data_IF_827122569605
#
_entry.id   IF_827122569605
#
_cell.length_a   1.000
_cell.length_b   1.000
_cell.length_c   1.000
_cell.angle_alpha   90.00
_cell.angle_beta   90.00
_cell.angle_gamma   90.00
#
_symmetry.space_group_name_H-M   'P 1'
#
loop_
_entity.id
_entity.type
_entity.pdbx_description
1 polymer ?
#
# COMPACT_ATOMS: atom_id res chain seq x y z
N UNK A 1 -17.18 18.19 26.65
CA UNK A 1 -16.51 19.48 25.55
C UNK A 1 -16.90 18.98 24.46
N UNK A 2 -17.56 19.87 23.07
CA UNK A 2 -17.89 19.52 22.15
C UNK A 2 -16.64 19.65 20.81
N UNK A 3 -16.64 18.76 20.29
CA UNK A 3 -15.40 18.23 19.54
C UNK A 3 -15.97 19.57 17.87
N UNK A 4 -15.18 19.79 17.79
CA UNK A 4 -14.95 21.27 16.17
C UNK A 4 -15.71 19.67 15.33
N UNK A 5 -15.70 20.12 14.04
CA UNK A 5 -16.02 19.65 13.26
C UNK A 5 -14.50 19.02 12.61
N UNK A 6 -13.92 19.40 12.47
CA UNK A 6 -12.46 19.63 12.07
C UNK A 6 -11.94 18.36 13.14
N UNK A 7 -11.64 18.46 14.69
CA UNK A 7 -11.34 17.70 15.10
C UNK A 7 -11.60 16.26 15.21
N UNK A 8 -13.41 15.91 14.95
CA UNK A 8 -13.72 14.79 14.88
C UNK A 8 -13.23 14.31 13.87
N UNK A 9 -12.92 14.91 12.34
CA UNK A 9 -12.51 14.58 11.40
C UNK A 9 -11.20 13.41 11.67
N UNK A 10 -10.54 14.72 12.44
CA UNK A 10 -9.05 14.34 12.41
C UNK A 10 -8.28 13.45 13.45
N UNK A 11 -9.42 13.24 14.56
CA UNK A 11 -9.35 11.92 15.50
C UNK A 11 -9.58 10.98 14.48
N UNK A 12 -10.56 10.48 13.81
CA UNK A 12 -11.09 9.54 13.19
C UNK A 12 -9.93 8.93 12.04
N UNK A 13 -9.10 9.87 11.25
CA UNK A 13 -8.13 10.50 10.42
C UNK A 13 -6.89 9.11 11.50
N UNK A 14 -6.82 9.52 12.16
CA UNK A 14 -5.57 9.11 13.11
C UNK A 14 -5.67 7.95 13.77
N UNK A 15 -6.84 7.37 13.95
CA UNK A 15 -7.75 5.90 14.58
C UNK A 15 -7.12 5.13 12.92
N UNK A 16 -7.69 5.72 11.89
CA UNK A 16 -7.18 4.97 10.26
C UNK A 16 -5.74 4.73 10.21
N UNK A 17 -5.17 5.59 10.16
CA UNK A 17 -3.65 5.92 10.41
C UNK A 17 -2.94 4.84 11.11
N UNK A 18 -2.92 5.07 12.64
CA UNK A 18 -2.84 3.96 13.30
C UNK A 18 -3.25 2.35 12.83
N UNK A 19 -4.47 2.08 12.78
CA UNK A 19 -4.76 1.12 12.06
C UNK A 19 -4.20 0.38 10.85
N UNK A 20 -3.64 1.54 10.42
CA UNK A 20 -3.28 0.90 8.71
C UNK A 20 -3.91 1.14 7.56
N UNK A 21 -4.76 1.77 7.78
CA UNK A 21 -6.38 1.96 6.90
C UNK A 21 -5.95 3.17 6.06
N UNK A 22 -4.77 3.46 5.46
CA UNK A 22 -4.31 4.19 4.75
C UNK A 22 -5.35 5.34 3.83
N UNK A 23 -6.47 4.65 2.85
CA UNK A 23 -6.95 5.38 2.08
C UNK A 23 -8.35 5.76 2.76
N UNK A 24 -8.90 5.41 4.15
CA UNK A 24 -9.70 5.27 4.82
C UNK A 24 -9.15 7.44 5.72
N UNK A 25 -7.86 6.73 6.05
CA UNK A 25 -7.57 8.11 7.07
C UNK A 25 -7.30 9.35 5.83
N UNK A 26 -6.59 9.03 4.57
CA UNK A 26 -6.78 9.94 3.68
C UNK A 26 -8.06 10.61 3.24
N UNK A 27 -8.90 9.94 3.62
CA UNK A 27 -10.47 10.88 3.11
C UNK A 27 -10.54 11.38 4.47
N UNK A 28 -10.46 10.99 5.58
CA UNK A 28 -10.92 11.47 6.55
C UNK A 28 -9.82 12.91 6.75
N UNK A 29 -8.62 12.69 6.66
CA UNK A 29 -7.87 13.78 6.36
C UNK A 29 -8.06 15.47 5.73
N UNK A 30 -8.63 14.61 3.99
CA UNK A 30 -9.28 15.46 3.36
C UNK A 30 -10.73 16.29 3.51
N UNK A 31 -11.63 15.44 4.76
CA UNK A 31 -12.60 15.90 5.21
C UNK A 31 -12.32 17.05 6.03
N UNK A 32 -11.15 17.05 6.80
CA UNK A 32 -10.91 17.45 7.87
C UNK A 32 -10.33 19.03 7.41
N UNK A 33 -9.50 18.93 6.47
CA UNK A 33 -9.11 19.85 5.87
C UNK A 33 -10.42 20.70 5.28
N UNK A 34 -11.23 20.16 5.04
CA UNK A 34 -12.33 20.91 4.45
C UNK A 34 -13.34 21.83 5.01
N UNK A 35 -13.42 21.25 5.87
CA UNK A 35 -14.00 21.76 7.68
C UNK A 35 -13.10 22.72 8.73
N UNK A 36 -12.00 22.56 8.06
CA UNK A 36 -11.08 23.15 8.86
C UNK A 36 -11.03 25.25 9.21
N UNK A 37 -11.51 25.87 9.43
CA UNK A 37 -11.37 27.16 9.75
C UNK A 37 -10.19 27.96 9.81
N UNK A 38 -9.48 27.67 10.64
CA UNK A 38 -7.70 27.76 11.03
C UNK A 38 -7.13 27.22 9.31
N UNK A 39 -6.51 27.97 8.60
CA UNK A 39 -5.67 28.00 7.73
C UNK A 39 -4.30 26.65 7.97
N UNK A 40 -3.58 27.24 8.76
CA UNK A 40 -2.69 26.00 9.65
C UNK A 40 -3.58 24.18 9.39
N UNK A 41 -4.46 24.46 10.47
CA UNK A 41 -5.10 23.04 10.23
C UNK A 41 -5.33 22.59 8.45
N UNK A 42 -5.89 23.22 7.87
CA UNK A 42 -6.16 22.69 6.86
C UNK A 42 -4.97 22.22 6.10
N UNK A 43 -3.96 23.11 5.86
CA UNK A 43 -2.49 22.55 5.55
C UNK A 43 -1.92 21.29 5.91
N UNK A 44 -2.30 21.56 7.63
CA UNK A 44 -1.67 20.36 8.35
C UNK A 44 -2.57 18.82 8.02
N UNK A 45 -3.61 19.17 7.70
CA UNK A 45 -4.67 18.16 7.33
C UNK A 45 -4.70 17.45 5.63
N UNK A 46 -4.29 18.62 5.12
CA UNK A 46 -4.18 18.18 3.40
C UNK A 46 -2.33 17.67 3.48
N UNK A 47 -1.64 17.96 4.14
CA UNK A 47 -0.20 17.14 4.10
C UNK A 47 -0.30 15.35 4.71
N UNK A 48 -1.10 15.71 5.67
CA UNK A 48 -1.77 14.51 6.19
C UNK A 48 -2.00 12.95 5.78
N UNK A 49 -3.21 14.13 4.75
CA UNK A 49 -3.69 12.96 3.80
C UNK A 49 -2.65 12.87 2.63
N UNK A 50 -2.24 13.22 1.80
CA UNK A 50 -1.02 13.37 1.16
C UNK A 50 0.12 12.36 1.45
N UNK A 51 1.02 12.57 2.53
CA UNK A 51 1.53 11.59 3.01
C UNK A 51 0.36 10.25 3.07
N UNK A 52 -0.73 10.03 3.30
CA UNK A 52 -1.21 8.36 3.25
C UNK A 52 -1.62 8.03 1.92
N UNK A 53 -1.63 8.95 0.98
CA UNK A 53 -1.71 8.31 -0.18
C UNK A 53 -0.47 8.11 -0.82
N UNK A 54 0.45 8.77 -0.01
CA UNK A 54 2.05 8.20 -0.79
C UNK A 54 2.75 6.85 -0.09
N UNK A 55 1.95 6.76 1.36
CA UNK A 55 2.34 5.86 1.92
C UNK A 55 1.90 4.11 1.43
N UNK A 56 0.46 4.54 1.02
CA UNK A 56 0.25 3.67 0.60
C UNK A 56 0.31 3.04 -1.00
N UNK A 57 0.31 4.13 -2.01
CA UNK A 57 1.15 4.46 -2.82
C UNK A 57 2.43 3.00 -2.87
N UNK A 58 3.33 3.92 -2.44
CA UNK A 58 4.63 2.64 -1.94
C UNK A 58 4.42 1.18 -1.18
N UNK A 59 3.41 0.97 -0.81
CA UNK A 59 3.00 -0.31 0.26
C UNK A 59 2.42 -1.00 -1.20
N UNK A 60 1.57 -0.86 -1.95
CA UNK A 60 1.07 -1.23 -3.26
C UNK A 60 2.20 -1.98 -3.98
N UNK A 61 3.13 -0.66 -4.50
CA UNK A 61 4.61 -0.81 -5.32
C UNK A 61 5.71 -2.14 -4.74
N UNK A 62 5.54 -1.45 -3.44
CA UNK A 62 6.24 -2.96 -2.80
C UNK A 62 5.87 -4.35 -2.87
N UNK A 63 4.46 -4.84 -2.81
CA UNK A 63 3.74 -5.79 -3.02
C UNK A 63 3.53 -6.39 -4.25
N UNK A 64 3.54 -5.70 -5.57
CA UNK A 64 3.50 -6.15 -6.62
C UNK A 64 5.26 -6.08 -6.87
N UNK A 65 5.84 -6.03 -6.30
CA UNK A 65 7.10 -6.25 -6.90
C UNK A 65 7.70 -7.54 -6.13
N UNK A 66 6.98 -7.43 -4.97
CA UNK A 66 7.44 -8.85 -4.05
C UNK A 66 7.01 -10.07 -4.79
N UNK A 67 5.85 -10.10 -5.49
CA UNK A 67 4.81 -11.11 -6.10
C UNK A 67 5.42 -11.62 -7.54
N UNK A 68 6.11 -10.37 -8.41
CA UNK A 68 7.06 -10.32 -9.10
C UNK A 68 7.83 -11.67 -9.68
N UNK A 69 8.73 -11.26 -7.89
CA UNK A 69 10.00 -11.51 -7.61
C UNK A 69 9.77 -13.13 -7.26
N UNK A 70 8.88 -13.72 -6.53
CA UNK A 70 8.39 -14.76 -6.28
C UNK A 70 7.98 -15.49 -8.05
N UNK A 71 6.86 -14.87 -8.71
CA UNK A 71 6.84 -15.70 -9.92
C UNK A 71 7.82 -16.02 -10.35
N UNK A 72 8.65 -14.85 -10.78
CA UNK A 72 10.24 -14.81 -11.15
C UNK A 72 10.80 -16.65 -10.96
N UNK A 73 10.82 -16.46 -9.55
CA UNK A 73 11.86 -17.77 -8.82
C UNK A 73 11.07 -19.00 -9.35
N UNK A 74 9.61 -19.11 -9.48
CA UNK A 74 9.06 -20.52 -9.49
C UNK A 74 8.95 -20.48 -10.81
N UNK A 75 9.27 -19.29 -11.72
CA UNK A 75 9.57 -20.05 -13.33
C UNK A 75 10.53 -20.49 -13.51
N UNK A 76 11.72 -19.52 -12.73
CA UNK A 76 13.02 -20.33 -12.99
C UNK A 76 12.95 -21.69 -12.73
N UNK A 77 12.68 -22.46 -11.27
CA UNK A 77 12.36 -23.51 -10.91
C UNK A 77 11.76 -24.62 -11.66
N UNK A 78 10.56 -24.20 -12.31
CA UNK A 78 9.81 -24.58 -13.67
C UNK A 78 10.76 -25.14 -14.49
N UNK A 79 11.58 -23.87 -15.10
CA UNK A 79 12.18 -23.94 -16.66
C UNK A 79 13.47 -25.38 -16.25
N UNK A 80 13.93 -25.38 -14.50
CA UNK A 80 15.10 -26.26 -14.51
C UNK A 80 14.27 -27.42 -14.63
N UNK A 81 13.73 -27.74 -13.97
CA UNK A 81 12.73 -28.95 -13.62
C UNK A 81 12.46 -29.40 -15.34
N UNK A 82 11.73 -29.15 -16.00
CA UNK A 82 11.90 -28.77 -17.08
C UNK A 82 13.10 -29.36 -18.01
N UNK A 83 13.92 -28.60 -17.99
CA UNK A 83 15.43 -29.16 -18.42
C UNK A 83 16.02 -30.41 -18.44
N UNK A 84 15.59 -30.76 -16.92
CA UNK A 84 16.62 -31.82 -16.26
C UNK A 84 15.70 -33.02 -16.49
N UNK A 85 14.25 -32.55 -16.59
CA UNK A 85 13.36 -34.30 -17.17
C UNK A 85 13.59 -34.11 -19.01
N UNK A 86 14.09 -33.30 -19.60
CA UNK A 86 13.82 -33.10 -21.04
C UNK A 86 15.35 -34.00 -21.07
N UNK A 87 16.66 -33.77 -20.28
CA UNK A 87 17.98 -34.25 -20.52
C UNK A 87 17.74 -35.53 -20.50
N UNK A 88 17.03 -36.00 -19.26
CA UNK A 88 16.82 -37.62 -18.42
C UNK A 88 16.33 -38.44 -19.85
N UNK A 89 15.32 -37.81 -20.11
CA UNK A 89 14.52 -38.55 -21.36
C UNK A 89 15.25 -39.21 -22.57
N UNK A 90 16.05 -37.84 -22.78
CA UNK A 90 16.96 -37.75 -24.07
C UNK A 90 17.84 -38.47 -24.34
N UNK A 91 18.61 -38.61 -22.95
CA UNK A 91 19.76 -39.42 -22.95
C UNK A 91 19.62 -40.83 -22.43
N UNK A 92 18.76 -41.22 -22.90
CA UNK A 92 18.28 -42.99 -22.56
C UNK A 92 18.32 -43.91 -23.91
N UNK A 93 18.25 -42.68 -25.31
CA UNK A 93 18.19 -43.34 -26.42
C UNK A 93 19.65 -43.92 -27.04
N UNK A 94 20.40 -44.55 -26.81
CA UNK A 94 21.69 -45.23 -26.98
C UNK A 94 21.31 -46.68 -26.76
#
# INVERSE_FOLDING_TARGET
MNLSPYMLNAIQAAKFEKAGQLDLAATFWRQASAVAVKLVNREWADRRADRCDKRRTLSTRYEAWRQKAAAEKEAKKMAEALGNHINKTTSGER
#
